data_IF_995079168502
#
_entry.id   IF_995079168502
#
_cell.length_a   1.000
_cell.length_b   1.000
_cell.length_c   1.000
_cell.angle_alpha   90.00
_cell.angle_beta   90.00
_cell.angle_gamma   90.00
#
_symmetry.space_group_name_H-M   'P 1'
#
loop_
_entity.id
_entity.type
_entity.pdbx_description
1 polymer ?
#
# COMPACT_ATOMS: atom_id res chain seq x y z
N UNK A 1 -13.18 -0.08 -29.72
CA UNK A 1 -13.70 -0.18 -28.63
C UNK A 1 -13.50 -1.82 -28.56
N UNK A 2 -13.70 -2.62 -29.49
CA UNK A 2 -13.23 -4.21 -28.90
C UNK A 2 -11.58 -4.27 -28.54
N UNK A 3 -10.58 -3.67 -29.35
CA UNK A 3 -9.58 -3.55 -28.66
C UNK A 3 -9.24 -3.18 -27.35
N UNK A 4 -9.85 -2.13 -26.75
CA UNK A 4 -10.13 -1.91 -25.24
C UNK A 4 -10.50 -2.73 -24.28
N UNK A 5 -11.65 -3.31 -24.77
CA UNK A 5 -12.75 -4.27 -24.06
C UNK A 5 -11.94 -5.04 -23.55
N UNK A 6 -11.33 -6.22 -24.17
CA UNK A 6 -10.11 -7.18 -24.45
C UNK A 6 -9.13 -6.88 -23.54
N UNK A 7 -8.15 -6.09 -24.02
CA UNK A 7 -7.06 -4.90 -22.84
C UNK A 7 -7.90 -5.05 -21.73
N UNK A 8 -8.63 -4.21 -21.42
CA UNK A 8 -9.37 -4.00 -19.84
C UNK A 8 -9.68 -5.36 -19.19
N UNK A 9 -9.84 -6.14 -19.63
CA UNK A 9 -10.12 -8.17 -19.55
C UNK A 9 -8.93 -8.92 -19.24
N UNK A 10 -7.75 -8.45 -20.12
CA UNK A 10 -6.87 -9.76 -19.64
C UNK A 10 -5.60 -8.75 -19.73
N UNK A 11 -5.69 -7.74 -18.83
CA UNK A 11 -4.70 -6.68 -18.55
C UNK A 11 -4.92 -6.16 -17.13
N UNK A 12 -5.84 -5.20 -17.50
CA UNK A 12 -6.09 -4.26 -16.22
C UNK A 12 -6.94 -4.80 -15.24
N UNK A 13 -8.22 -5.00 -15.44
CA UNK A 13 -8.95 -5.75 -14.56
C UNK A 13 -8.33 -6.99 -13.77
N UNK A 14 -7.51 -7.92 -14.66
CA UNK A 14 -6.54 -9.32 -13.92
C UNK A 14 -5.31 -8.13 -12.82
N UNK A 15 -4.75 -7.23 -13.20
CA UNK A 15 -3.67 -6.69 -12.71
C UNK A 15 -4.65 -6.05 -11.14
N UNK A 16 -5.39 -5.49 -11.06
CA UNK A 16 -6.11 -4.94 -9.55
C UNK A 16 -6.52 -6.09 -8.94
N UNK A 17 -6.79 -7.19 -9.60
CA UNK A 17 -7.74 -8.05 -9.10
C UNK A 17 -6.73 -9.43 -8.63
N UNK A 18 -5.79 -9.77 -9.05
CA UNK A 18 -4.73 -10.39 -8.81
C UNK A 18 -3.78 -10.01 -7.82
N UNK A 19 -4.31 -10.51 -6.34
CA UNK A 19 -3.52 -10.51 -5.14
C UNK A 19 -2.28 -11.08 -5.21
N UNK A 20 -1.86 -12.17 -5.79
CA UNK A 20 -1.37 -13.12 -5.40
C UNK A 20 0.01 -12.80 -6.87
N UNK A 21 -1.03 -12.40 -7.92
CA UNK A 21 0.58 -11.69 -9.24
C UNK A 21 0.92 -11.12 -8.73
N UNK A 22 0.31 -9.78 -7.72
CA UNK A 22 0.81 -8.60 -7.67
C UNK A 22 2.08 -8.88 -6.49
N UNK A 23 1.82 -9.45 -5.38
CA UNK A 23 2.76 -10.59 -4.35
C UNK A 23 3.73 -11.18 -4.97
N UNK A 24 4.22 -12.29 -6.10
CA UNK A 24 4.45 -12.55 -6.35
C UNK A 24 5.64 -11.49 -7.60
N UNK A 25 5.02 -10.75 -8.38
CA UNK A 25 5.93 -9.51 -9.58
C UNK A 25 6.57 -8.40 -8.08
N UNK A 26 5.75 -8.17 -7.64
CA UNK A 26 6.90 -7.10 -5.99
C UNK A 26 7.99 -8.37 -6.01
N UNK A 27 8.08 -9.46 -4.82
CA UNK A 27 8.67 -10.25 -4.50
C UNK A 27 10.13 -10.07 -5.14
N UNK A 28 9.27 -10.70 -7.22
CA UNK A 28 10.67 -10.55 -8.19
C UNK A 28 11.22 -9.52 -8.56
N UNK A 29 10.77 -8.67 -8.25
CA UNK A 29 11.35 -6.94 -8.95
C UNK A 29 11.67 -6.27 -7.78
N UNK A 30 11.33 -6.91 -6.47
CA UNK A 30 11.58 -5.76 -5.13
C UNK A 30 13.00 -4.69 -5.25
N UNK A 31 13.91 -4.99 -5.99
CA UNK A 31 15.04 -4.50 -5.65
C UNK A 31 15.31 -2.77 -7.33
N UNK A 32 13.79 -2.90 -7.75
CA UNK A 32 13.69 -1.61 -8.17
C UNK A 32 12.56 -0.49 -7.41
N UNK A 33 12.07 -1.30 -6.48
CA UNK A 33 11.27 -0.01 -5.64
C UNK A 33 12.00 0.23 -4.74
N UNK A 34 12.28 1.30 -4.54
CA UNK A 34 13.38 2.59 -3.49
C UNK A 34 12.18 3.37 -3.50
N UNK A 35 13.08 4.13 -1.79
CA UNK A 35 12.49 5.57 -1.87
C UNK A 35 14.01 6.67 -1.42
N UNK A 36 13.91 7.97 -1.28
CA UNK A 36 14.35 8.24 -1.20
C UNK A 36 14.39 8.96 -0.06
N UNK A 37 13.67 8.56 1.12
CA UNK A 37 13.84 8.96 2.32
C UNK A 37 12.95 7.61 2.82
N UNK A 38 13.44 7.46 3.88
CA UNK A 38 12.63 6.41 5.22
C UNK A 38 11.61 7.00 5.49
N UNK A 39 10.44 5.84 5.53
CA UNK A 39 9.31 6.33 6.24
C UNK A 39 8.68 5.40 7.27
N UNK A 40 8.03 5.80 7.99
CA UNK A 40 7.46 4.71 8.91
C UNK A 40 6.03 4.43 8.78
N UNK A 41 6.32 2.99 9.04
CA UNK A 41 5.01 2.30 8.85
C UNK A 41 4.26 1.51 10.16
N UNK A 42 3.45 1.74 10.56
CA UNK A 42 2.79 1.08 11.23
C UNK A 42 1.27 2.02 11.58
N UNK A 43 1.00 2.10 12.64
CA UNK A 43 -0.02 3.22 13.51
C UNK A 43 -0.58 3.94 14.49
N UNK A 44 -0.66 4.88 14.35
CA UNK A 44 -0.95 5.93 15.43
C UNK A 44 -2.20 5.57 16.47
N UNK A 45 -1.79 6.17 17.47
CA UNK A 45 -2.87 6.15 18.59
C UNK A 45 -2.90 7.01 19.42
N UNK A 46 -4.51 7.60 19.34
CA UNK A 46 -4.84 8.54 19.85
C UNK A 46 -5.89 8.27 21.18
N UNK A 47 -5.51 8.52 22.05
CA UNK A 47 -6.15 8.28 23.28
C UNK A 47 -7.32 9.11 24.35
N UNK A 48 -7.78 9.00 25.16
CA UNK A 48 -8.64 9.90 26.20
C UNK A 48 -7.65 9.47 27.46
N UNK A 49 -7.63 8.11 27.71
CA UNK A 49 -7.09 7.89 28.32
C UNK A 49 -6.01 6.76 28.72
N UNK A 50 -5.16 5.88 29.65
CA UNK A 50 -4.14 4.93 29.40
C UNK A 50 -5.11 3.51 29.54
N UNK A 51 -6.40 3.53 29.79
CA UNK A 51 -6.66 1.62 29.68
C UNK A 51 -7.57 1.81 28.24
N UNK A 52 -7.55 2.52 27.34
CA UNK A 52 -7.82 2.65 25.78
C UNK A 52 -6.91 2.95 25.15
N UNK A 53 -5.69 3.82 25.47
CA UNK A 53 -3.93 3.42 24.70
C UNK A 53 -3.80 1.80 24.68
N UNK A 54 -3.61 1.16 25.98
CA UNK A 54 -3.08 0.24 26.06
C UNK A 54 -3.81 -1.06 25.14
N UNK A 55 -5.56 -0.99 25.49
CA UNK A 55 -6.30 -1.55 24.91
C UNK A 55 -6.43 -1.27 23.51
N UNK A 56 -6.35 -0.41 22.75
CA UNK A 56 -5.68 -0.39 21.51
C UNK A 56 -4.64 -0.67 20.70
N UNK A 57 -3.98 -0.66 21.91
CA UNK A 57 -2.06 -1.13 21.53
C UNK A 57 -2.02 -2.40 21.60
N UNK A 58 -2.71 -3.03 22.58
CA UNK A 58 -2.75 -4.58 21.96
C UNK A 58 -3.72 -5.08 21.18
N UNK A 59 -4.94 -4.54 20.56
CA UNK A 59 -4.97 -4.76 19.47
C UNK A 59 -4.73 -4.72 18.30
N UNK A 60 -3.93 -3.10 17.97
CA UNK A 60 -3.33 -3.39 16.81
C UNK A 60 -1.85 -4.33 16.34
N UNK A 61 -1.69 -4.75 17.94
CA UNK A 61 -0.28 -5.65 17.85
C UNK A 61 -0.88 -6.90 17.29
N UNK A 62 -2.22 -7.65 17.63
CA UNK A 62 -2.76 -8.60 17.74
C UNK A 62 -3.41 -9.13 17.25
N UNK A 63 -4.57 -8.15 16.12
CA UNK A 63 -5.25 -8.38 15.96
C UNK A 63 -5.19 -8.21 14.18
N UNK A 64 -5.61 -9.15 12.99
CA UNK A 64 -5.41 -8.74 11.95
C UNK A 64 -5.68 -7.57 10.99
N UNK A 65 -5.09 -6.83 10.76
CA UNK A 65 -5.55 -5.41 10.22
C UNK A 65 -6.74 -4.86 9.89
N UNK A 66 -7.31 -5.84 9.07
CA UNK A 66 -8.77 -5.41 8.45
C UNK A 66 -9.87 -5.54 9.50
N UNK A 67 -9.04 -6.24 10.70
CA UNK A 67 -10.30 -6.69 12.19
C UNK A 67 -10.24 -5.06 12.98
N UNK A 68 -8.79 -4.58 12.75
CA UNK A 68 -8.27 -3.96 13.71
C UNK A 68 -9.82 -2.66 14.31
N UNK A 69 -10.41 -2.35 13.39
CA UNK A 69 -11.78 -1.00 13.48
C UNK A 69 -12.77 -1.88 14.32
N UNK A 70 -13.29 -2.82 13.85
CA UNK A 70 -14.12 -3.78 14.41
C UNK A 70 -13.99 -3.96 15.71
N UNK A 71 -12.97 -4.50 16.10
CA UNK A 71 -12.25 -5.18 17.75
C UNK A 71 -12.24 -3.78 18.48
N UNK A 72 -11.85 -2.19 18.02
CA UNK A 72 -11.81 -1.10 18.97
C UNK A 72 -13.06 -0.53 18.99
N UNK A 73 -14.27 -0.95 18.06
CA UNK A 73 -15.49 -0.44 18.31
C UNK A 73 -16.30 -1.34 19.28
N UNK A 74 -16.02 -2.41 19.32
CA UNK A 74 -16.83 -3.54 20.23
C UNK A 74 -15.73 -3.72 21.73
N UNK A 75 -14.61 -3.28 21.86
CA UNK A 75 -13.84 -3.37 23.45
C UNK A 75 -13.27 -1.90 24.16
N UNK A 76 -13.35 -1.01 23.17
CA UNK A 76 -12.70 0.28 23.43
C UNK A 76 -13.21 1.72 23.39
N UNK A 77 -13.94 1.48 22.10
CA UNK A 77 -15.32 2.83 21.76
C UNK A 77 -16.73 2.12 21.96
N UNK A 78 -16.83 1.96 23.27
CA UNK A 78 -18.04 1.53 24.00
C UNK A 78 -19.09 2.69 24.05
N UNK A 79 -20.18 2.94 24.45
CA UNK A 79 -21.42 3.39 24.45
C UNK A 79 -21.29 4.62 24.28
N UNK A 80 -20.95 4.44 22.33
CA UNK A 80 -20.95 5.72 21.81
C UNK A 80 -20.23 6.80 21.69
N UNK A 81 -19.06 6.42 22.41
CA UNK A 81 -17.85 7.23 22.95
C UNK A 81 -16.73 6.36 22.41
N UNK A 82 -15.91 7.97 21.69
CA UNK A 82 -14.38 7.61 21.25
C UNK A 82 -13.45 7.63 22.42
N UNK A 83 -12.76 6.11 22.42
CA UNK A 83 -12.35 6.62 23.71
C UNK A 83 -10.48 6.14 23.15
N UNK A 84 -10.50 5.49 21.91
CA UNK A 84 -9.37 5.81 21.03
C UNK A 84 -9.74 5.87 19.40
N UNK A 85 -8.62 6.66 19.07
CA UNK A 85 -9.03 6.52 17.34
C UNK A 85 -7.49 5.99 16.90
N UNK A 86 -7.59 5.09 16.19
CA UNK A 86 -6.25 5.11 15.21
C UNK A 86 -6.08 5.19 13.97
N UNK A 87 -4.79 5.62 13.11
CA UNK A 87 -4.49 5.78 11.95
C UNK A 87 -3.59 4.88 11.41
N UNK A 88 -3.56 4.29 10.55
CA UNK A 88 -2.96 3.55 9.67
C UNK A 88 -2.08 4.36 8.74
N UNK A 89 -0.57 3.97 8.61
CA UNK A 89 -0.42 4.35 7.64
C UNK A 89 1.37 4.52 7.40
N UNK A 90 2.00 4.87 5.99
CA UNK A 90 3.15 5.25 5.90
C UNK A 90 3.58 6.43 5.70
N UNK A 91 4.04 7.06 6.40
CA UNK A 91 4.42 8.30 6.89
C UNK A 91 6.02 8.91 6.45
N UNK A 92 5.88 10.23 5.66
CA UNK A 92 7.28 10.64 5.57
C UNK A 92 7.46 11.40 6.84
N UNK A 93 8.50 11.87 6.43
CA UNK A 93 9.13 12.74 7.62
C UNK A 93 8.13 14.02 7.51
N UNK A 94 7.74 14.91 8.21
CA UNK A 94 6.94 15.96 7.99
C UNK A 94 5.65 16.18 7.67
N UNK A 95 5.10 14.92 7.41
CA UNK A 95 3.52 14.06 7.37
C UNK A 95 2.75 14.13 8.44
N UNK A 96 3.26 13.36 9.73
CA UNK A 96 2.61 13.44 10.68
C UNK A 96 3.57 13.83 12.02
N UNK A 97 2.96 15.10 12.85
CA UNK A 97 3.80 15.31 13.79
C UNK A 97 4.14 14.31 14.76
N UNK A 98 2.98 13.69 15.67
CA UNK A 98 3.18 12.23 16.50
C UNK A 98 4.14 11.46 16.09
N UNK A 99 4.65 10.74 15.03
CA UNK A 99 5.10 10.09 14.03
C UNK A 99 6.38 10.95 13.84
N UNK A 100 6.97 12.21 13.38
CA UNK A 100 7.83 13.07 13.72
C UNK A 100 8.86 12.45 14.97
N UNK A 101 8.04 13.20 16.20
CA UNK A 101 8.64 12.93 17.60
C UNK A 101 8.96 11.56 17.79
N UNK A 102 7.78 10.90 17.59
CA UNK A 102 8.04 9.48 18.43
C UNK A 102 8.54 8.45 17.73
N UNK A 103 7.89 8.07 16.35
CA UNK A 103 8.40 7.44 15.40
C UNK A 103 9.88 7.52 14.50
N UNK A 104 10.17 8.85 14.02
CA UNK A 104 11.53 8.95 13.92
C UNK A 104 12.54 9.81 14.46
N UNK A 105 12.12 10.04 15.99
CA UNK A 105 12.21 10.53 17.20
C UNK A 105 13.34 12.11 16.25
N UNK A 106 12.98 12.70 15.98
CA UNK A 106 13.52 14.00 15.31
C UNK A 106 13.38 15.02 16.36
N UNK A 107 15.18 15.64 16.44
CA UNK A 107 15.00 16.47 17.78
C UNK A 107 14.32 17.57 17.95
N UNK A 108 13.99 18.05 16.59
CA UNK A 108 13.53 19.57 16.34
C UNK A 108 12.03 18.86 16.03
N UNK A 109 11.29 17.89 16.27
CA UNK A 109 10.13 17.67 16.32
C UNK A 109 8.93 18.25 17.23
N UNK A 110 8.28 19.06 17.46
CA UNK A 110 7.49 19.83 18.37
C UNK A 110 6.09 19.13 18.09
N UNK A 111 5.22 18.28 18.72
CA UNK A 111 4.02 18.09 19.12
C UNK A 111 3.56 17.80 20.44
N UNK A 112 2.21 18.78 20.23
CA UNK A 112 1.34 18.95 21.17
C UNK A 112 -0.05 17.84 21.23
N UNK A 113 0.03 16.63 21.51
CA UNK A 113 -1.37 16.07 22.05
C UNK A 113 -2.74 17.01 22.55
N UNK A 114 -3.97 16.47 21.33
CA UNK A 114 -4.84 17.71 21.61
C UNK A 114 -5.91 17.40 23.36
N UNK A 115 -6.36 18.19 23.17
CA UNK A 115 -6.93 17.92 24.75
C UNK A 115 -7.85 16.63 24.81
N UNK A 116 -8.70 16.40 23.88
CA UNK A 116 -9.55 15.45 23.40
C UNK A 116 -8.73 13.99 23.67
N UNK A 117 -7.66 13.85 23.00
CA UNK A 117 -6.47 12.39 22.89
C UNK A 117 -5.23 13.16 23.72
N UNK A 118 -5.33 12.84 24.79
CA UNK A 118 -3.91 13.71 25.76
C UNK A 118 -2.76 12.46 25.34
N UNK A 119 -3.64 11.21 24.74
CA UNK A 119 -2.25 10.12 25.19
C UNK A 119 -1.80 9.41 24.11
N UNK A 120 -0.57 9.89 23.30
CA UNK A 120 -0.33 9.03 21.83
C UNK A 120 0.61 8.27 21.86
N UNK A 121 0.37 6.53 21.34
CA UNK A 121 0.96 5.84 21.14
C UNK A 121 1.76 5.61 19.75
N UNK A 122 2.62 4.86 19.44
CA UNK A 122 3.04 4.13 18.33
C UNK A 122 3.12 2.63 18.15
N UNK A 123 2.97 2.33 16.98
CA UNK A 123 3.14 0.83 16.88
C UNK A 123 3.70 0.60 15.12
N UNK A 124 4.87 0.31 15.64
CA UNK A 124 5.55 0.42 13.87
C UNK A 124 6.92 0.42 14.16
N UNK A 125 7.75 0.85 12.67
CA UNK A 125 9.13 1.44 12.66
C UNK A 125 9.36 1.89 11.18
N UNK A 126 10.33 2.35 11.55
CA UNK A 126 10.98 2.69 10.48
C UNK A 126 11.64 2.33 9.33
N UNK A 127 11.43 1.94 8.06
CA UNK A 127 11.95 1.11 6.42
C UNK A 127 11.93 2.37 5.52
N UNK A 128 13.50 1.43 5.20
CA UNK A 128 14.07 2.39 4.02
C UNK A 128 13.65 1.85 3.02
N UNK A 129 12.68 0.68 2.57
CA UNK A 129 12.44 0.33 1.42
C UNK A 129 11.02 0.00 1.70
N UNK A 130 10.16 -0.26 0.29
CA UNK A 130 9.28 -0.75 0.53
C UNK A 130 9.41 -2.66 0.27
N UNK A 131 8.62 -2.94 1.68
CA UNK A 131 8.72 -4.84 2.08
C UNK A 131 7.55 -5.39 1.99
N UNK A 132 6.55 -4.87 1.55
CA UNK A 132 5.31 -5.45 0.38
C UNK A 132 4.93 -4.71 -0.79
N UNK A 133 3.91 -5.20 -1.58
CA UNK A 133 3.54 -4.49 -2.68
C UNK A 133 2.85 -3.23 -2.36
N UNK A 134 1.97 -3.62 -0.89
CA UNK A 134 0.58 -2.31 -0.72
C UNK A 134 1.38 -0.83 -0.32
N UNK A 135 2.96 -1.34 -0.32
CA UNK A 135 3.76 -0.26 0.30
C UNK A 135 3.87 0.57 -0.87
N UNK A 136 3.54 0.45 -1.89
CA UNK A 136 3.99 1.17 -3.18
C UNK A 136 2.94 0.78 -4.32
N UNK A 137 1.60 0.17 -3.77
CA UNK A 137 0.77 -0.57 -4.71
C UNK A 137 0.31 -0.30 -6.46
N UNK A 138 0.26 1.57 -6.47
CA UNK A 138 0.10 1.84 -7.36
C UNK A 138 0.77 1.65 -8.01
N UNK A 139 2.40 1.89 -8.20
CA UNK A 139 3.63 1.63 -8.84
C UNK A 139 3.93 0.41 -9.24
N UNK A 140 3.46 -0.72 -8.32
CA UNK A 140 3.57 -2.24 -8.67
C UNK A 140 2.79 -2.58 -9.65
N UNK A 141 1.06 -2.19 -9.42
CA UNK A 141 -0.03 -2.46 -10.04
C UNK A 141 0.21 -2.06 -11.44
N UNK A 142 0.76 -0.54 -11.44
CA UNK A 142 1.34 0.02 -12.93
C UNK A 142 1.94 -0.99 -13.53
N UNK A 143 3.46 -1.24 -13.45
CA UNK A 143 4.65 -1.89 -13.39
C UNK A 143 3.74 -3.56 -13.68
N UNK A 144 2.82 -4.57 -13.05
CA UNK A 144 2.39 -5.52 -13.40
C UNK A 144 1.42 -5.42 -14.89
N UNK A 145 0.76 -4.36 -14.63
CA UNK A 145 0.12 -4.21 -15.74
C UNK A 145 0.59 -4.14 -17.05
N UNK A 146 1.95 -3.80 -16.97
CA UNK A 146 2.80 -3.06 -18.37
C UNK A 146 3.84 -5.01 -18.23
N UNK A 147 3.77 -5.86 -17.48
CA UNK A 147 4.21 -7.13 -17.61
C UNK A 147 3.35 -7.81 -18.35
N UNK A 148 2.29 -7.92 -17.94
CA UNK A 148 0.87 -8.46 -18.47
C UNK A 148 0.60 -8.79 -19.60
N UNK A 149 0.34 -6.97 -20.46
CA UNK A 149 0.40 -6.95 -21.62
C UNK A 149 1.34 -7.97 -22.72
N UNK A 150 3.17 -7.37 -21.85
CA UNK A 150 3.94 -7.46 -22.93
C UNK A 150 3.79 -9.08 -22.63
N UNK A 151 3.15 -10.29 -21.55
CA UNK A 151 3.24 -11.33 -21.92
C UNK A 151 2.27 -11.93 -22.83
N UNK A 152 0.97 -11.20 -22.67
CA UNK A 152 -0.31 -10.80 -23.44
C UNK A 152 0.07 -11.09 -25.18
N UNK A 153 1.06 -9.79 -25.03
CA UNK A 153 1.21 -9.60 -26.59
C UNK A 153 2.05 -11.05 -27.44
N UNK A 154 3.14 -11.60 -26.43
CA UNK A 154 4.11 -12.65 -26.74
C UNK A 154 3.26 -13.80 -27.09
N UNK A 155 1.97 -14.44 -26.51
CA UNK A 155 1.57 -15.43 -26.40
C UNK A 155 0.85 -15.09 -28.00
N UNK A 156 0.13 -13.70 -28.24
CA UNK A 156 -0.48 -13.29 -29.13
C UNK A 156 0.39 -13.52 -30.26
N UNK A 157 1.51 -13.52 -30.07
CA UNK A 157 2.50 -13.11 -31.53
C UNK A 157 2.75 -14.76 -32.11
N UNK A 158 2.59 -15.29 -30.65
CA UNK A 158 3.38 -17.25 -31.03
C UNK A 158 2.12 -17.87 -31.77
N UNK A 159 0.86 -17.40 -30.99
CA UNK A 159 -0.39 -18.10 -31.53
C UNK A 159 -1.23 -17.81 -32.96
N UNK A 160 -0.41 -16.17 -33.66
CA UNK A 160 -0.83 -15.45 -34.54
C UNK A 160 0.39 -15.37 -35.22
N UNK A 161 1.99 -15.70 -35.90
CA UNK A 161 2.34 -15.10 -36.64
C UNK A 161 2.11 -14.43 -37.94
N UNK A 162 2.75 -13.63 -38.13
CA UNK A 162 2.85 -12.01 -38.95
C UNK A 162 3.36 -12.81 -40.00
N UNK A 163 2.79 -12.77 -41.18
CA UNK A 163 4.03 -12.58 -42.08
C UNK A 163 3.88 -11.99 -43.63
N UNK A 164 5.04 -10.91 -43.74
CA UNK A 164 4.81 -9.60 -44.73
C UNK A 164 5.27 -10.44 -46.07
N UNK A 165 4.63 -10.36 -46.74
CA UNK A 165 4.85 -10.78 -48.24
C UNK A 165 6.06 -9.59 -48.75
N UNK A 166 6.94 -9.68 -48.32
CA UNK A 166 7.93 -8.58 -48.98
C UNK A 166 7.93 -7.91 -50.02
N UNK A 167 7.57 -8.73 -51.35
CA UNK A 167 7.34 -8.34 -52.86
C UNK A 167 6.17 -7.53 -52.95
N UNK A 168 5.30 -7.83 -52.17
CA UNK A 168 4.30 -7.01 -52.05
C UNK A 168 4.78 -5.83 -51.61
N UNK A 169 5.43 -5.77 -50.23
CA UNK A 169 5.93 -4.43 -49.45
C UNK A 169 6.42 -3.54 -50.29
N UNK A 170 7.24 -3.99 -50.97
CA UNK A 170 8.34 -3.86 -51.56
C UNK A 170 7.86 -2.81 -53.10
N UNK A 171 6.23 -3.24 -53.20
CA UNK A 171 5.94 -2.65 -54.74
C UNK A 171 5.11 -1.99 -54.25
N UNK A 172 4.66 -1.35 -53.61
CA UNK A 172 3.89 0.19 -52.74
C UNK A 172 4.94 1.37 -52.63
N UNK A 173 6.26 0.62 -52.20
CA UNK A 173 6.99 2.27 -52.35
C UNK A 173 7.36 2.87 -53.37
#
# INVERSE_FOLDING_TARGET
ILLFDVSLREVWDKANQDIEGLKAYFKANKKQYTWDEPRFKGCVIYAKNEVAAKSAKQIVKSANPDSVMSYLKQRVNVDSVMYARVERGLWKQGANGAVDKYGFKLKDAEYTPSEEYPIVLLVGKVIKAPQEYTDERAKVTTDYQDYLEKEWVAKLREKYPVVINQAVWESIQ
#
